data_IF_846559841879
#
_entry.id   IF_846559841879
#
_cell.length_a   1.000
_cell.length_b   1.000
_cell.length_c   1.000
_cell.angle_alpha   90.00
_cell.angle_beta   90.00
_cell.angle_gamma   90.00
#
_symmetry.space_group_name_H-M   'P 1'
#
loop_
_entity.id
_entity.type
_entity.pdbx_description
1 polymer ?
#
# COMPACT_ATOMS: atom_id res chain seq x y z
N UNK A 1 -10.93 16.00 -4.63
CA UNK A 1 -9.22 16.27 -3.91
C UNK A 1 -7.98 15.39 -3.93
N UNK A 2 -7.16 15.41 -4.59
CA UNK A 2 -6.20 14.31 -4.48
C UNK A 2 -5.91 13.56 -3.45
N UNK A 3 -5.58 12.02 -3.58
CA UNK A 3 -5.07 11.46 -2.58
C UNK A 3 -3.45 11.82 -1.38
N UNK A 4 -2.49 12.60 -2.38
CA UNK A 4 -1.74 13.36 -1.46
C UNK A 4 -2.04 14.18 -0.67
N UNK A 5 -2.94 15.34 -1.39
CA UNK A 5 -3.39 16.25 -0.70
C UNK A 5 -3.94 15.70 0.78
N UNK A 6 -4.20 14.54 0.82
CA UNK A 6 -5.47 14.12 1.87
C UNK A 6 -4.41 13.61 2.98
N UNK A 7 -3.66 12.61 2.49
CA UNK A 7 -2.08 12.41 2.87
C UNK A 7 -1.07 13.32 3.45
N UNK A 8 -1.33 14.84 3.24
CA UNK A 8 -0.46 15.61 3.63
C UNK A 8 -1.25 16.55 4.61
N UNK A 9 -2.59 16.22 4.82
CA UNK A 9 -3.07 17.10 5.98
C UNK A 9 -3.50 15.78 7.28
N UNK A 10 -2.65 14.77 7.13
CA UNK A 10 -2.18 13.92 8.03
C UNK A 10 -1.18 14.01 8.87
N UNK A 11 -0.91 13.27 10.48
CA UNK A 11 0.43 13.33 10.57
C UNK A 11 1.25 11.91 10.08
N UNK A 12 2.38 12.32 9.98
CA UNK A 12 3.26 10.90 9.20
C UNK A 12 3.44 9.70 9.64
N UNK A 13 2.54 8.94 11.01
CA UNK A 13 2.15 8.36 11.77
C UNK A 13 1.30 7.99 10.83
N UNK A 14 0.19 8.07 10.86
CA UNK A 14 -1.08 7.77 9.91
C UNK A 14 -1.24 7.99 8.48
N UNK A 15 -0.55 8.81 7.95
CA UNK A 15 -0.02 8.12 6.61
C UNK A 15 0.13 6.74 6.18
N UNK A 16 2.00 6.58 7.14
CA UNK A 16 2.35 5.62 7.22
C UNK A 16 1.14 3.95 7.97
N UNK A 17 0.57 4.23 8.56
CA UNK A 17 -0.50 3.19 8.83
C UNK A 17 -1.36 3.21 7.24
N UNK A 18 -2.33 3.96 6.56
CA UNK A 18 -2.92 4.08 5.50
C UNK A 18 -1.99 3.05 4.93
N UNK A 19 -0.83 3.26 4.52
CA UNK A 19 0.16 2.78 3.53
C UNK A 19 0.39 1.09 3.60
N UNK A 20 0.92 0.94 5.17
CA UNK A 20 0.72 -0.49 5.64
C UNK A 20 -0.36 -1.67 5.93
N UNK A 21 -1.54 -0.99 5.79
CA UNK A 21 -2.93 -1.60 5.84
C UNK A 21 -2.96 -1.79 4.46
N UNK A 22 -2.51 -0.76 3.36
CA UNK A 22 -2.82 -1.01 1.97
C UNK A 22 -2.18 -2.29 1.87
N UNK A 23 -0.62 -2.03 2.31
CA UNK A 23 0.10 -3.42 1.81
C UNK A 23 0.31 -4.55 2.03
N UNK A 24 -0.81 -4.55 3.87
CA UNK A 24 -0.90 -6.06 4.31
C UNK A 24 -1.95 -6.45 4.02
N UNK A 25 -2.72 -6.03 3.30
CA UNK A 25 -4.62 -6.50 2.95
C UNK A 25 -5.34 -6.62 3.83
N UNK A 26 -4.94 -5.07 4.86
CA UNK A 26 -5.78 -4.95 6.22
C UNK A 26 -7.13 -4.13 5.58
N UNK A 27 -8.30 -4.59 5.98
CA UNK A 27 -9.39 -3.15 5.75
C UNK A 27 -9.37 -2.20 6.09
N UNK A 28 -9.81 -1.55 4.97
CA UNK A 28 -9.95 -0.44 5.64
C UNK A 28 -11.57 0.59 5.86
N UNK A 29 -11.55 0.65 6.96
CA UNK A 29 -13.05 1.45 6.36
C UNK A 29 -13.13 3.07 6.99
N UNK A 30 -13.52 3.45 5.50
CA UNK A 30 -13.69 5.05 5.35
C UNK A 30 -14.96 5.53 6.10
N UNK A 31 -15.44 6.49 6.71
CA UNK A 31 -16.96 7.12 6.94
C UNK A 31 -16.68 8.38 7.55
N UNK A 32 -17.91 9.13 6.67
CA UNK A 32 -17.70 10.81 6.28
C UNK A 32 -19.39 10.81 6.07
N UNK A 33 -19.52 12.10 6.28
CA UNK A 33 -21.00 12.57 5.92
C UNK A 33 -21.44 12.92 4.79
N UNK A 34 -20.25 13.04 4.04
CA UNK A 34 -20.32 12.87 2.76
C UNK A 34 -20.07 12.01 1.31
N UNK A 35 -21.35 11.73 0.74
CA UNK A 35 -21.03 10.09 0.26
C UNK A 35 -20.06 10.49 -0.75
N UNK A 36 -20.11 11.38 -1.75
CA UNK A 36 -19.28 11.80 -2.82
C UNK A 36 -17.79 11.54 -2.40
N UNK A 37 -17.36 12.36 -1.81
CA UNK A 37 -15.86 12.48 -0.77
C UNK A 37 -15.23 11.46 -0.38
N UNK A 38 -16.16 10.55 0.27
CA UNK A 38 -15.98 8.89 0.94
C UNK A 38 -15.48 8.26 -0.18
N UNK A 39 -16.52 8.37 -1.43
CA UNK A 39 -16.13 7.08 -2.42
C UNK A 39 -15.13 8.22 -3.20
N UNK A 40 -14.86 8.93 -3.42
CA UNK A 40 -13.56 9.64 -4.43
C UNK A 40 -12.53 8.97 -3.12
N UNK A 41 -12.35 9.23 -2.20
CA UNK A 41 -11.04 8.92 -0.97
C UNK A 41 -11.31 7.31 -1.42
N UNK A 42 -11.76 6.59 -1.27
CA UNK A 42 -11.44 4.90 -1.40
C UNK A 42 -11.24 4.63 -3.05
N UNK A 43 -11.63 5.16 -3.80
CA UNK A 43 -10.94 5.19 -5.17
C UNK A 43 -9.86 6.06 -5.17
N UNK A 44 -9.36 6.90 -4.78
CA UNK A 44 -8.06 7.31 -4.77
C UNK A 44 -6.70 6.28 -3.73
N UNK A 45 -7.68 5.62 -3.10
CA UNK A 45 -6.71 4.66 -2.16
C UNK A 45 -6.55 3.55 -2.75
N UNK A 46 -7.66 3.12 -3.73
CA UNK A 46 -7.21 1.91 -4.52
C UNK A 46 -6.69 2.03 -5.73
N UNK A 47 -6.02 3.17 -6.06
CA UNK A 47 -5.46 3.31 -6.80
C UNK A 47 -3.66 3.43 -6.51
N UNK A 48 -3.52 3.42 -5.18
CA UNK A 48 -2.50 3.40 -4.56
C UNK A 48 -1.40 1.72 -4.55
N UNK A 49 -2.70 0.95 -4.48
CA UNK A 49 -2.19 -0.49 -4.80
C UNK A 49 -2.32 -1.16 -6.19
N UNK A 50 -2.03 -0.06 -7.21
CA UNK A 50 -1.84 -0.13 -8.40
C UNK A 50 -1.31 -2.05 -9.00
N UNK A 51 -0.86 -2.73 -8.31
CA UNK A 51 0.14 -3.89 -8.60
C UNK A 51 -1.29 -4.40 -7.97
N UNK A 52 -2.32 -4.45 -7.33
CA UNK A 52 -3.50 -5.34 -7.33
C UNK A 52 -4.70 -5.25 -8.26
N UNK A 53 -5.17 -6.41 -8.65
CA UNK A 53 -6.57 -6.32 -9.36
C UNK A 53 -7.83 -5.45 -8.28
N UNK A 54 -8.33 -4.39 -8.98
CA UNK A 54 -9.22 -3.70 -8.61
C UNK A 54 -10.62 -4.76 -8.50
N UNK A 55 -11.32 -4.72 -7.60
CA UNK A 55 -12.63 -5.21 -7.99
C UNK A 55 -13.98 -4.41 -7.20
N UNK A 56 -14.85 -4.16 -7.95
CA UNK A 56 -16.21 -3.11 -7.10
C UNK A 56 -17.24 -4.00 -6.67
N UNK A 57 -17.64 -3.97 -5.64
CA UNK A 57 -18.66 -4.56 -4.79
C UNK A 57 -19.83 -4.71 -5.81
N UNK A 58 -20.82 -4.98 -6.07
CA UNK A 58 -22.18 -4.81 -6.78
C UNK A 58 -22.03 -4.49 -8.17
N UNK A 59 -20.97 -3.96 -8.47
CA UNK A 59 -20.69 -4.09 -9.90
C UNK A 59 -19.71 -5.20 -10.64
N UNK A 60 -19.06 -6.04 -9.73
CA UNK A 60 -18.10 -7.13 -11.06
C UNK A 60 -18.31 -8.37 -9.50
N UNK A 61 -19.06 -8.24 -9.07
CA UNK A 61 -19.30 -9.37 -7.99
C UNK A 61 -20.71 -9.22 -6.96
N UNK A 62 -21.69 -9.69 -6.86
CA UNK A 62 -22.28 -9.14 -5.81
C UNK A 62 -22.84 -10.66 -5.00
N UNK A 63 -22.16 -11.59 -5.12
CA UNK A 63 -22.51 -12.85 -3.61
C UNK A 63 -21.27 -13.37 -3.32
N UNK A 64 -21.08 -13.50 -2.19
CA UNK A 64 -20.62 -14.42 -1.06
C UNK A 64 -19.86 -15.43 -1.73
N UNK A 65 -20.17 -16.51 -2.84
CA UNK A 65 -20.37 -17.39 -3.46
C UNK A 65 -18.98 -17.13 -4.72
N UNK A 66 -19.41 -15.69 -4.85
CA UNK A 66 -18.38 -15.31 -6.15
C UNK A 66 -17.07 -15.16 -5.74
N UNK A 67 -17.41 -14.15 -4.45
CA UNK A 67 -16.37 -13.70 -3.79
C UNK A 67 -15.63 -14.84 -3.23
N UNK A 68 -15.88 -15.87 -2.53
CA UNK A 68 -15.04 -17.06 -1.99
C UNK A 68 -14.25 -17.53 -3.10
N UNK A 69 -14.70 -18.01 -4.54
CA UNK A 69 -14.21 -18.36 -5.40
C UNK A 69 -13.13 -17.53 -6.13
N UNK A 70 -13.46 -16.09 -6.04
CA UNK A 70 -12.03 -14.98 -6.38
C UNK A 70 -11.31 -15.32 -5.52
N UNK A 71 -11.27 -15.70 -3.99
CA UNK A 71 -10.11 -15.80 -2.81
C UNK A 71 -9.65 -17.13 -3.54
N UNK A 72 -10.57 -18.14 -3.46
CA UNK A 72 -9.62 -19.86 -4.11
C UNK A 72 -8.82 -19.58 -5.50
N UNK A 73 -9.20 -18.66 -5.96
CA UNK A 73 -8.57 -18.99 -7.56
C UNK A 73 -7.13 -18.39 -7.04
N UNK A 74 -7.12 -17.11 -6.60
CA UNK A 74 -6.06 -16.32 -6.05
C UNK A 74 -5.20 -17.47 -4.91
N UNK A 75 -5.56 -18.22 -4.24
CA UNK A 75 -4.72 -19.68 -3.26
C UNK A 75 -4.15 -20.39 -4.21
N UNK A 76 -4.79 -21.10 -5.19
CA UNK A 76 -4.57 -21.75 -6.27
C UNK A 76 -3.62 -21.33 -7.53
N UNK A 77 -3.43 -20.11 -7.53
CA UNK A 77 -2.28 -19.58 -8.76
C UNK A 77 -1.78 -18.74 -8.10
N UNK A 78 0.02 -18.94 -7.75
CA UNK A 78 0.58 -17.83 -6.87
C UNK A 78 0.89 -16.63 -8.46
N UNK A 79 0.99 -17.03 -9.38
CA UNK A 79 1.28 -16.28 -10.32
C UNK A 79 -0.18 -15.36 -10.68
N UNK A 80 -1.38 -15.42 -10.37
CA UNK A 80 -2.20 -14.53 -10.45
C UNK A 80 -2.06 -13.38 -9.42
N UNK A 81 -3.06 -12.26 -10.36
CA UNK A 81 -2.73 -10.74 -9.35
C UNK A 81 -4.02 -11.20 -8.17
N UNK A 82 -3.09 -10.54 -7.15
CA UNK A 82 -3.84 -10.67 -6.13
C UNK A 82 -4.86 -9.48 -5.94
N UNK A 83 -6.69 -9.43 -5.60
CA UNK A 83 -7.37 -8.75 -5.68
C UNK A 83 -7.79 -7.71 -4.38
N UNK A 84 -8.03 -6.85 -5.18
CA UNK A 84 -8.02 -6.03 -3.60
C UNK A 84 -9.66 -5.32 -4.00
N UNK A 85 -10.59 -5.10 -2.67
CA UNK A 85 -12.14 -4.49 -3.22
C UNK A 85 -12.50 -3.53 -3.00
N UNK A 86 -13.17 -2.71 -3.49
CA UNK A 86 -13.96 -1.71 -3.30
C UNK A 86 -15.03 -1.64 -2.98
N UNK A 87 -15.50 -0.97 -2.09
CA UNK A 87 -16.95 -0.97 -1.63
C UNK A 87 -17.79 -0.03 -1.14
N UNK A 88 -18.56 0.76 -2.67
CA UNK A 88 -18.85 2.10 -2.30
C UNK A 88 -20.16 2.15 -1.68
N UNK A 89 -20.24 3.65 -0.99
CA UNK A 89 -21.38 3.60 -0.19
C UNK A 89 -22.47 3.27 0.13
N UNK A 90 -22.66 3.11 -1.32
CA UNK A 90 -24.42 2.78 -1.49
C UNK A 90 -24.61 0.98 -1.30
N UNK A 91 -23.58 0.30 -0.84
CA UNK A 91 -23.53 -0.72 -1.20
C UNK A 91 -22.93 -1.60 0.27
N UNK A 92 -22.04 -0.19 1.36
CA UNK A 92 -21.28 -0.96 2.02
C UNK A 92 -22.28 -1.49 3.42
N UNK A 93 -23.35 -1.29 3.98
CA UNK A 93 -24.21 -1.53 4.78
C UNK A 93 -24.73 -3.43 4.69
N UNK A 94 -24.39 -3.40 2.97
CA UNK A 94 -24.66 -4.86 2.38
C UNK A 94 -23.56 -5.64 2.57
N UNK A 95 -23.21 -5.34 2.33
CA UNK A 95 -21.46 -5.77 2.31
C UNK A 95 -21.31 -6.46 3.63
N UNK A 96 -21.20 -5.01 4.33
CA UNK A 96 -20.87 -5.79 5.91
C UNK A 96 -22.12 -6.59 6.47
N UNK A 97 -23.26 -6.63 5.92
CA UNK A 97 -24.49 -7.92 6.65
C UNK A 97 -23.66 -9.32 5.68
N UNK A 98 -23.68 -9.12 4.38
CA UNK A 98 -23.22 -10.17 3.71
C UNK A 98 -22.21 -11.45 3.90
N UNK A 99 -21.13 -10.57 4.30
CA UNK A 99 -19.80 -11.19 4.34
C UNK A 99 -19.05 -11.36 5.62
N UNK A 100 -18.08 -12.11 6.01
CA UNK A 100 -17.70 -12.28 6.97
C UNK A 100 -15.82 -12.33 7.18
N UNK A 101 -15.41 -12.24 6.16
CA UNK A 101 -14.05 -11.97 5.48
C UNK A 101 -13.63 -10.58 4.75
N UNK A 102 -13.21 -10.21 5.17
CA UNK A 102 -12.93 -8.42 4.45
C UNK A 102 -11.27 -8.13 4.26
N UNK A 103 -10.81 -9.46 4.19
CA UNK A 103 -9.28 -9.01 3.23
C UNK A 103 -9.18 -8.21 2.03
N UNK A 104 -8.62 -7.23 2.32
CA UNK A 104 -8.29 -6.37 1.31
C UNK A 104 -9.20 -5.44 0.77
N UNK A 105 -10.12 -5.35 1.56
CA UNK A 105 -11.61 -4.41 1.10
C UNK A 105 -11.07 -2.94 1.75
N UNK A 106 -11.86 -1.78 0.63
CA UNK A 106 -12.07 -0.84 0.91
C UNK A 106 -13.30 -0.23 1.00
N UNK A 107 -13.98 0.08 1.68
CA UNK A 107 -15.16 0.32 2.64
C UNK A 107 -15.55 1.87 2.59
N UNK A 108 -16.22 2.51 2.00
CA UNK A 108 -17.05 3.69 1.97
C UNK A 108 -18.11 3.36 2.76
N UNK A 109 -18.22 4.25 3.74
CA UNK A 109 -19.90 4.80 4.43
C UNK A 109 -20.15 6.10 4.77
N UNK A 110 -21.55 6.20 4.63
CA UNK A 110 -21.93 7.25 4.48
C UNK A 110 -22.50 7.25 5.82
N UNK A 111 -21.80 8.07 7.08
CA UNK A 111 -22.38 8.21 8.12
C UNK A 111 -22.40 9.84 8.86
N UNK A 112 -23.60 10.73 9.25
CA UNK A 112 -23.46 11.88 9.57
C UNK A 112 -22.61 12.01 10.60
N UNK A 113 -21.82 13.26 10.95
CA UNK A 113 -21.17 13.35 11.99
C UNK A 113 -21.69 13.82 13.51
N UNK A 114 -22.20 12.40 13.61
CA UNK A 114 -22.59 12.18 15.19
C UNK A 114 -22.01 11.21 16.05
N UNK A 115 -21.12 11.21 17.22
CA UNK A 115 -20.31 10.87 18.11
C UNK A 115 -21.03 9.12 18.61
N UNK A 116 -22.61 9.41 19.00
CA UNK A 116 -23.07 8.33 19.43
C UNK A 116 -23.49 7.09 17.88
N UNK A 117 -23.90 7.43 16.77
CA UNK A 117 -24.15 6.92 15.61
C UNK A 117 -22.41 6.16 15.00
N UNK A 118 -21.49 6.75 15.40
CA UNK A 118 -20.26 6.50 14.78
C UNK A 118 -19.44 5.55 15.75
N UNK A 119 -19.44 5.55 17.08
CA UNK A 119 -19.62 5.04 17.97
C UNK A 119 -20.22 3.03 18.10
N UNK A 120 -21.31 3.51 17.91
CA UNK A 120 -22.51 2.51 17.54
C UNK A 120 -21.90 1.46 16.12
N UNK A 121 -21.20 2.06 15.11
CA UNK A 121 -21.43 1.82 14.21
C UNK A 121 -19.84 0.86 14.27
N UNK A 122 -18.47 1.35 14.87
CA UNK A 122 -17.74 1.16 15.04
C UNK A 122 -17.77 -0.20 15.72
N UNK A 123 -18.63 0.03 16.55
CA UNK A 123 -18.80 -1.25 17.48
C UNK A 123 -19.31 -2.16 17.18
N UNK A 124 -20.52 -1.94 16.21
CA UNK A 124 -20.89 -3.02 14.98
C UNK A 124 -20.21 -3.83 13.96
N UNK A 125 -18.93 -3.13 13.33
CA UNK A 125 -17.88 -3.22 12.88
C UNK A 125 -17.05 -4.65 13.55
N UNK A 126 -16.65 -3.87 14.88
CA UNK A 126 -15.44 -4.79 15.29
C UNK A 126 -15.86 -6.40 16.12
N UNK A 127 -17.73 -6.41 16.24
CA UNK A 127 -18.15 -7.63 15.98
C UNK A 127 -17.57 -8.43 14.94
N UNK A 128 -17.53 -8.12 13.35
CA UNK A 128 -17.26 -8.87 12.67
C UNK A 128 -15.77 -8.87 12.33
N UNK A 129 -15.19 -7.57 12.19
CA UNK A 129 -13.35 -7.43 11.44
C UNK A 129 -12.66 -7.32 12.89
N UNK A 130 -11.83 -7.83 13.58
CA UNK A 130 -11.07 -8.39 14.40
C UNK A 130 -10.49 -7.21 14.24
N UNK A 131 -9.46 -6.88 13.16
CA UNK A 131 -8.20 -5.82 12.49
C UNK A 131 -8.54 -5.02 11.09
N UNK A 132 -8.90 -3.75 11.35
CA UNK A 132 -9.42 -3.10 10.28
C UNK A 132 -8.89 -1.61 10.76
N UNK A 133 -8.45 -0.44 9.59
CA UNK A 133 -7.96 1.06 9.73
C UNK A 133 -9.28 1.56 9.56
N UNK A 134 -9.19 2.35 10.22
CA UNK A 134 -10.63 3.02 10.24
C UNK A 134 -9.95 4.53 10.49
N UNK A 135 -10.96 5.35 8.95
CA UNK A 135 -10.71 6.23 8.54
C UNK A 135 -12.02 7.78 8.60
N UNK A 136 -11.97 8.65 9.79
CA UNK A 136 -13.19 9.57 10.20
C UNK A 136 -12.69 10.57 8.67
N UNK A 137 -13.29 10.78 8.04
CA UNK A 137 -13.32 11.75 6.57
C UNK A 137 -14.46 12.74 6.90
N UNK A 138 -14.45 13.78 7.74
CA UNK A 138 -15.67 14.90 7.89
C UNK A 138 -15.18 15.98 7.47
N UNK A 139 -15.44 17.38 6.64
CA UNK A 139 -15.31 18.41 6.18
C UNK A 139 -14.20 19.40 7.33
N UNK A 140 -14.26 19.30 7.97
CA UNK A 140 -13.50 19.81 9.39
C UNK A 140 -12.47 18.57 9.84
N UNK A 141 -12.58 17.52 10.12
CA UNK A 141 -12.10 17.02 11.25
C UNK A 141 -11.37 15.40 10.10
N UNK A 142 -10.41 15.43 10.19
CA UNK A 142 -10.20 13.84 9.80
C UNK A 142 -9.11 13.08 11.16
N UNK A 143 -9.22 12.01 11.03
CA UNK A 143 -8.78 10.76 12.57
C UNK A 143 -8.87 9.68 11.61
N UNK A 144 -7.74 9.38 11.97
CA UNK A 144 -7.33 7.52 11.79
C UNK A 144 -7.13 6.97 12.82
N UNK A 145 -7.98 5.85 13.28
CA UNK A 145 -7.56 4.98 14.33
C UNK A 145 -7.66 3.67 13.52
N UNK A 146 -6.35 2.51 14.45
CA UNK A 146 -6.24 1.24 13.82
C UNK A 146 -6.83 0.40 14.97
N UNK A 147 -7.68 -0.71 14.83
CA UNK A 147 -8.62 -0.94 15.62
C UNK A 147 -8.56 -2.55 15.24
N UNK A 148 -7.80 -3.22 16.79
CA UNK A 148 -7.59 -4.30 16.90
C UNK A 148 -5.80 -5.04 16.95
N UNK A 149 -5.02 -3.94 16.61
CA UNK A 149 -3.91 -4.06 17.00
C UNK A 149 -3.17 -2.70 17.16
N UNK A 150 -2.29 -3.06 18.12
CA UNK A 150 -1.19 -1.94 18.75
C UNK A 150 -0.27 -1.19 18.04
N UNK A 151 -0.76 -0.20 17.04
CA UNK A 151 0.57 0.14 16.24
C UNK A 151 1.53 0.61 16.77
N UNK A 152 2.03 1.19 18.15
CA UNK A 152 3.06 1.22 18.42
C UNK A 152 4.04 -0.09 18.17
N UNK A 153 4.12 -1.29 18.49
CA UNK A 153 4.34 -2.54 17.96
C UNK A 153 4.65 -2.81 16.15
N UNK A 154 4.29 -1.36 15.47
CA UNK A 154 4.72 -2.13 14.31
C UNK A 154 5.92 -1.51 13.92
N UNK A 155 6.82 -1.86 13.14
CA UNK A 155 7.87 -1.59 12.14
C UNK A 155 6.74 -1.41 10.46
N UNK A 156 7.25 0.44 10.97
CA UNK A 156 6.59 1.43 9.69
C UNK A 156 7.75 1.80 9.39
N UNK A 157 9.20 1.83 9.49
CA UNK A 157 10.00 1.87 8.64
C UNK A 157 10.13 2.00 7.34
N UNK A 158 9.98 1.01 6.58
CA UNK A 158 9.54 1.19 5.24
C UNK A 158 8.64 2.21 4.50
N UNK A 159 7.27 2.18 5.39
CA UNK A 159 5.75 3.07 4.93
C UNK A 159 6.46 4.49 4.72
N UNK A 160 7.29 4.83 5.89
CA UNK A 160 7.85 6.36 5.98
C UNK A 160 8.89 6.22 4.82
N UNK A 161 10.21 5.69 4.96
CA UNK A 161 11.10 6.22 3.70
C UNK A 161 10.37 6.28 2.38
N UNK A 162 9.34 5.38 2.20
CA UNK A 162 8.71 5.61 0.64
C UNK A 162 8.04 6.90 0.62
N UNK A 163 7.04 7.64 1.60
CA UNK A 163 6.62 8.54 1.76
C UNK A 163 7.37 9.64 1.80
N UNK A 164 8.58 9.85 2.64
CA UNK A 164 9.62 10.57 2.72
C UNK A 164 10.34 11.05 1.28
N UNK A 165 10.49 9.66 0.80
CA UNK A 165 11.16 9.33 -1.03
C UNK A 165 10.21 10.26 -1.55
N UNK A 166 9.15 10.08 -1.51
CA UNK A 166 8.01 10.85 -2.95
C UNK A 166 8.25 12.14 -2.34
N UNK A 167 8.03 12.44 -1.70
CA UNK A 167 8.22 14.23 -1.19
C UNK A 167 9.39 14.69 -2.04
N UNK A 168 10.48 14.20 -1.18
CA UNK A 168 11.96 14.61 -1.44
C UNK A 168 12.66 14.73 -3.25
N UNK A 169 12.05 13.43 -4.19
CA UNK A 169 12.26 13.41 -4.99
C UNK A 169 11.16 14.37 -6.19
N UNK A 170 9.83 14.08 -5.50
CA UNK A 170 9.26 15.52 -6.11
C UNK A 170 9.89 16.60 -6.18
N UNK A 171 10.54 17.18 -4.93
CA UNK A 171 10.62 18.54 -4.50
C UNK A 171 11.90 18.50 -5.54
N UNK A 172 12.96 18.31 -5.29
CA UNK A 172 13.94 18.24 -6.43
C UNK A 172 14.03 18.33 -8.11
N UNK A 173 12.71 17.46 -8.40
CA UNK A 173 12.37 17.41 -9.96
C UNK A 173 11.52 18.94 -10.10
N UNK A 174 11.00 19.15 -9.29
CA UNK A 174 10.32 20.65 -9.66
C UNK A 174 11.08 21.59 -9.26
N UNK A 175 11.63 21.69 -8.23
CA UNK A 175 12.90 23.06 -8.15
C UNK A 175 14.04 22.77 -9.72
N UNK A 176 14.35 21.72 -10.21
CA UNK A 176 14.98 21.43 -11.02
C UNK A 176 14.46 22.14 -11.98
N UNK A 177 13.06 21.95 -12.30
CA UNK A 177 12.14 22.28 -13.68
C UNK A 177 12.08 23.42 -13.44
N UNK A 178 11.75 24.26 -12.74
CA UNK A 178 11.39 25.64 -12.39
C UNK A 178 12.84 26.41 -12.48
N UNK A 179 13.48 26.15 -12.07
CA UNK A 179 15.08 26.41 -12.38
C UNK A 179 15.44 26.78 -14.09
N UNK A 180 15.47 25.57 -14.61
CA UNK A 180 15.65 25.82 -16.40
C UNK A 180 14.50 26.35 -16.85
N UNK A 181 13.47 26.42 -16.54
CA UNK A 181 12.56 27.33 -17.31
C UNK A 181 12.68 28.84 -16.23
N UNK A 182 13.22 29.05 -15.57
CA UNK A 182 13.05 30.42 -15.25
C UNK A 182 14.43 31.21 -15.75
N UNK A 183 15.62 30.30 -15.96
CA UNK A 183 16.85 30.63 -16.61
C UNK A 183 16.59 30.86 -17.91
N UNK A 184 15.55 30.39 -18.71
CA UNK A 184 15.20 30.57 -20.28
C UNK A 184 14.48 31.84 -20.44
N UNK A 185 13.42 32.29 -19.28
CA UNK A 185 12.95 33.41 -19.52
C UNK A 185 13.18 34.61 -18.61
N UNK A 186 14.41 34.38 -17.71
CA UNK A 186 15.03 36.00 -17.66
C UNK A 186 15.38 36.59 -18.09
N UNK A 187 15.48 36.57 -19.24
CA UNK A 187 16.07 37.79 -20.55
C UNK A 187 15.04 38.63 -20.97
N UNK A 188 13.80 37.99 -21.00
CA UNK A 188 12.76 38.12 -21.44
C UNK A 188 11.47 39.27 -20.86
N UNK A 189 11.45 40.91 -21.38
CA UNK A 189 10.48 41.28 -20.87
C UNK A 189 8.35 40.77 -20.31
N UNK A 190 9.03 40.36 -19.28
CA UNK A 190 7.79 38.98 -19.59
C UNK A 190 7.36 39.94 -18.06
N UNK A 191 5.70 40.04 -18.27
CA UNK A 191 4.95 40.42 -16.79
C UNK A 191 4.80 39.65 -15.63
N UNK A 192 4.87 39.85 -14.53
CA UNK A 192 5.29 39.07 -13.61
C UNK A 192 4.08 37.96 -13.38
N UNK A 193 3.23 38.50 -13.01
CA UNK A 193 1.57 37.47 -13.38
C UNK A 193 1.41 36.32 -14.65
N UNK A 194 2.14 36.73 -15.42
CA UNK A 194 2.35 35.55 -16.42
C UNK A 194 3.47 35.11 -16.31
N UNK A 195 4.74 35.20 -15.50
CA UNK A 195 5.41 34.35 -15.12
C UNK A 195 5.47 33.48 -14.04
N UNK A 196 4.52 33.79 -13.27
CA UNK A 196 4.11 32.93 -12.18
C UNK A 196 3.17 32.01 -12.94
N UNK A 197 1.94 32.32 -13.53
CA UNK A 197 1.72 31.40 -14.24
C UNK A 197 2.41 30.10 -14.70
N UNK A 198 3.40 30.37 -15.65
CA UNK A 198 4.36 29.75 -16.72
C UNK A 198 5.49 29.13 -15.87
N UNK A 199 5.52 29.13 -14.26
CA UNK A 199 5.81 28.68 -13.50
C UNK A 199 4.93 27.52 -12.29
N UNK A 200 4.15 28.13 -12.51
CA UNK A 200 3.12 27.28 -11.78
C UNK A 200 3.03 25.79 -11.89
N UNK A 201 3.77 24.96 -10.98
CA UNK A 201 3.85 23.28 -11.26
C UNK A 201 2.81 22.52 -10.83
N UNK A 202 1.87 22.99 -9.79
CA UNK A 202 0.54 22.46 -8.81
C UNK A 202 0.26 21.12 -9.57
N UNK A 203 0.27 21.01 -10.80
CA UNK A 203 -0.75 19.97 -11.25
C UNK A 203 0.11 18.95 -11.85
N UNK A 204 1.18 19.47 -12.42
CA UNK A 204 3.11 18.38 -12.71
C UNK A 204 3.41 17.58 -11.35
N UNK A 205 3.36 18.05 -10.32
CA UNK A 205 3.99 18.01 -8.71
C UNK A 205 2.95 16.75 -8.54
N UNK A 206 1.33 17.16 -8.64
CA UNK A 206 0.71 16.00 -8.32
C UNK A 206 0.58 14.40 -9.20
N UNK A 207 1.17 15.01 -10.00
CA UNK A 207 1.43 13.82 -11.37
C UNK A 207 2.54 12.75 -10.51
N UNK A 208 3.74 13.79 -10.82
CA UNK A 208 4.97 13.34 -10.68
C UNK A 208 5.12 12.70 -8.73
N UNK A 209 4.06 13.16 -8.11
CA UNK A 209 4.36 12.17 -6.69
C UNK A 209 4.00 10.95 -7.26
N UNK A 210 2.34 10.95 -7.93
CA UNK A 210 1.85 10.24 -8.33
C UNK A 210 2.51 8.90 -8.91
N UNK A 211 2.95 9.34 -10.11
CA UNK A 211 4.41 8.31 -10.90
C UNK A 211 5.10 8.05 -10.09
N UNK A 212 5.90 8.85 -9.25
CA UNK A 212 7.32 8.19 -8.52
C UNK A 212 6.69 7.36 -7.09
N UNK A 213 5.34 7.46 -6.59
CA UNK A 213 4.28 6.46 -6.00
C UNK A 213 4.69 5.40 -6.19
N UNK A 214 3.94 4.81 -7.92
CA UNK A 214 3.47 3.73 -8.20
C UNK A 214 4.53 2.90 -8.42
N UNK A 215 5.49 3.76 -8.96
CA UNK A 215 6.81 3.11 -9.03
C UNK A 215 7.60 2.42 -7.83
N UNK A 216 8.05 2.99 -6.85
CA UNK A 216 8.32 2.44 -5.76
C UNK A 216 7.68 0.90 -5.01
N UNK A 217 6.07 1.42 -4.88
CA UNK A 217 5.17 0.26 -4.60
C UNK A 217 5.45 -0.66 -5.97
N UNK A 218 5.12 -0.52 -6.95
CA UNK A 218 5.68 -2.16 -7.91
C UNK A 218 7.12 -2.37 -7.77
N UNK A 219 7.71 -1.54 -7.44
CA UNK A 219 9.46 -1.99 -7.24
C UNK A 219 9.44 -3.06 -6.08
N UNK A 220 8.77 -2.57 -5.19
CA UNK A 220 8.60 -3.49 -3.83
C UNK A 220 7.66 -4.35 -4.25
N UNK A 221 6.70 -4.64 -4.60
CA UNK A 221 5.85 -5.78 -5.08
C UNK A 221 6.78 -6.71 -5.81
N UNK A 222 7.29 -5.95 -6.54
CA UNK A 222 8.17 -6.83 -7.98
C UNK A 222 9.31 -7.78 -7.06
N UNK A 223 10.21 -7.01 -6.25
CA UNK A 223 10.96 -7.77 -5.48
C UNK A 223 11.15 -8.52 -4.47
N UNK A 224 9.76 -8.42 -3.68
CA UNK A 224 8.88 -9.37 -3.19
C UNK A 224 8.04 -10.50 -3.60
N UNK A 225 7.46 -10.94 -4.81
CA UNK A 225 7.34 -11.64 -5.60
C UNK A 225 8.59 -12.52 -6.14
N UNK A 226 9.76 -12.03 -6.26
CA UNK A 226 10.83 -12.47 -6.92
C UNK A 226 11.39 -13.42 -5.61
N UNK A 227 11.40 -12.70 -4.11
CA UNK A 227 11.94 -13.37 -2.78
C UNK A 227 10.84 -14.82 -2.86
N UNK A 228 9.46 -14.59 -2.96
CA UNK A 228 8.67 -15.54 -3.09
C UNK A 228 9.23 -16.43 -3.77
N UNK A 229 9.52 -16.66 -4.64
CA UNK A 229 9.40 -17.47 -5.70
C UNK A 229 11.07 -18.04 -5.84
N UNK A 230 12.05 -17.26 -5.18
CA UNK A 230 13.29 -18.28 -4.52
C UNK A 230 12.93 -18.76 -3.02
N UNK A 231 12.14 -18.35 -2.41
CA UNK A 231 12.02 -18.95 -1.29
C UNK A 231 10.89 -19.92 -1.07
N UNK A 232 10.24 -20.15 -1.98
CA UNK A 232 8.96 -21.13 -2.58
C UNK A 232 9.75 -22.16 -2.95
N UNK A 233 11.13 -22.20 -3.64
CA UNK A 233 12.29 -23.42 -4.38
C UNK A 233 13.19 -24.03 -3.56
N UNK A 234 13.44 -22.86 -2.48
CA UNK A 234 14.07 -23.66 -1.17
C UNK A 234 13.67 -24.59 -0.83
N UNK A 235 12.00 -23.78 -0.21
CA UNK A 235 11.43 -24.83 0.67
C UNK A 235 10.80 -26.33 0.36
N UNK A 236 10.94 -26.16 -1.25
CA UNK A 236 10.88 -27.43 -2.17
C UNK A 236 11.91 -28.10 -1.66
N UNK A 237 13.32 -28.20 -2.23
CA UNK A 237 14.23 -28.62 -1.60
C UNK A 237 14.59 -28.86 -0.22
N UNK A 238 13.95 -28.18 1.09
CA UNK A 238 13.66 -28.88 2.04
C UNK A 238 13.32 -30.51 1.84
N UNK A 239 12.13 -30.10 1.31
CA UNK A 239 10.87 -30.63 1.29
C UNK A 239 11.54 -32.26 0.67
N UNK A 240 12.59 -31.75 0.33
CA UNK A 240 13.08 -33.94 -0.29
C UNK A 240 14.43 -33.76 0.59
N UNK A 241 14.63 -33.21 2.13
CA UNK A 241 15.68 -33.48 2.76
C UNK A 241 17.03 -32.62 2.22
N UNK A 242 16.94 -31.48 1.17
CA UNK A 242 18.10 -30.84 1.16
C UNK A 242 17.81 -29.61 1.85
N UNK A 243 18.57 -29.79 3.22
CA UNK A 243 18.76 -28.48 3.68
C UNK A 243 19.01 -27.59 3.10
N UNK A 244 18.41 -26.24 2.93
CA UNK A 244 18.84 -25.11 2.41
C UNK A 244 18.45 -23.68 3.14
N UNK A 245 19.17 -22.84 3.44
CA UNK A 245 19.15 -21.85 3.64
C UNK A 245 19.47 -20.60 2.87
N UNK A 246 19.17 -19.16 2.59
CA UNK A 246 19.85 -18.33 1.95
C UNK A 246 20.24 -17.25 3.01
N UNK A 247 21.57 -16.45 2.76
CA UNK A 247 21.64 -15.01 3.70
C UNK A 247 21.10 -14.07 2.75
N UNK A 248 20.75 -13.65 3.89
CA UNK A 248 19.78 -12.10 3.70
C UNK A 248 20.07 -11.43 2.52
N UNK A 249 21.66 -10.92 2.37
CA UNK A 249 22.48 -10.16 1.74
C UNK A 249 22.53 -10.59 0.56
N UNK A 250 22.62 -11.50 0.34
CA UNK A 250 22.90 -12.48 -1.30
C UNK A 250 21.22 -12.51 -1.70
N UNK A 251 20.45 -12.93 -1.12
CA UNK A 251 18.66 -12.67 -1.56
C UNK A 251 18.47 -10.96 -1.78
N UNK A 252 18.90 -10.28 -1.18
CA UNK A 252 18.36 -8.94 -1.53
C UNK A 252 19.26 -8.39 -2.84
N UNK A 253 20.35 -8.79 -2.69
CA UNK A 253 21.14 -8.83 -4.26
C UNK A 253 20.45 -9.28 -5.15
N UNK A 254 19.99 -10.73 -5.27
CA UNK A 254 19.48 -11.29 -6.33
C UNK A 254 18.21 -11.31 -6.32
N UNK A 255 17.76 -10.30 -5.75
CA UNK A 255 15.68 -9.92 -5.94
C UNK A 255 15.44 -8.29 -6.21
N UNK A 256 17.38 -7.58 -6.80
CA UNK A 256 17.92 -6.26 -7.24
C UNK A 256 16.68 -5.22 -6.45
N UNK A 257 16.70 -5.38 -5.36
CA UNK A 257 15.78 -4.10 -4.38
C UNK A 257 15.92 -4.49 -3.13
N UNK A 258 16.90 -3.32 -2.38
CA UNK A 258 17.43 -3.08 -0.98
C UNK A 258 17.09 -2.26 0.19
N UNK A 259 15.96 -1.68 -0.82
CA UNK A 259 15.14 -0.41 -0.17
C UNK A 259 13.98 -1.26 1.17
N UNK A 260 13.54 -2.09 1.03
CA UNK A 260 13.01 -2.38 2.53
C UNK A 260 14.02 -3.42 3.23
N UNK A 261 13.81 -3.58 4.89
CA UNK A 261 14.07 -5.45 5.19
C UNK A 261 13.69 -6.15 4.91
N UNK A 262 14.61 -7.26 5.06
CA UNK A 262 13.96 -8.51 4.76
C UNK A 262 12.69 -9.33 5.41
N UNK A 263 12.81 -8.95 6.64
CA UNK A 263 11.64 -8.76 7.47
C UNK A 263 10.49 -8.57 7.44
N UNK A 264 10.61 -7.40 6.49
CA UNK A 264 9.14 -6.52 6.06
C UNK A 264 9.07 -7.30 4.87
N UNK A 265 9.94 -7.51 3.80
CA UNK A 265 9.57 -8.37 2.27
C UNK A 265 9.09 -9.77 2.88
N UNK A 266 9.77 -10.54 3.86
CA UNK A 266 8.72 -12.03 4.43
C UNK A 266 7.47 -11.81 4.88
N UNK A 267 6.95 -10.53 5.80
CA UNK A 267 5.72 -9.98 6.50
C UNK A 267 4.84 -9.41 5.18
N UNK A 268 5.01 -9.07 4.03
CA UNK A 268 4.53 -9.10 2.96
C UNK A 268 4.10 -9.81 2.40
N UNK A 269 5.31 -11.36 2.04
CA UNK A 269 4.76 -12.52 1.47
C UNK A 269 3.93 -13.34 2.31
N UNK A 270 3.77 -13.35 3.61
CA UNK A 270 3.06 -13.68 4.83
C UNK A 270 1.59 -13.41 4.42
N UNK A 271 1.18 -12.07 4.14
CA UNK A 271 0.13 -11.65 3.88
C UNK A 271 -0.58 -11.20 2.44
N UNK A 272 0.20 -11.71 1.51
CA UNK A 272 -0.39 -11.64 0.33
C UNK A 272 0.00 -12.89 -0.25
N UNK A 273 0.96 -13.74 -0.01
CA UNK A 273 0.53 -15.25 -0.62
C UNK A 273 0.45 -16.64 0.73
N UNK A 274 -0.03 -16.07 2.01
CA UNK A 274 -0.06 -16.93 3.04
C UNK A 274 1.26 -17.64 3.48
N UNK A 275 2.55 -17.37 2.84
CA UNK A 275 3.38 -18.48 3.39
C UNK A 275 4.32 -17.79 4.29
N UNK A 276 4.70 -18.05 5.38
CA UNK A 276 6.00 -17.87 5.69
C UNK A 276 7.27 -18.88 5.83
N UNK A 277 8.36 -17.76 5.21
CA UNK A 277 9.60 -18.18 4.88
C UNK A 277 10.37 -18.06 5.88
N UNK A 278 10.07 -17.33 7.42
CA UNK A 278 11.23 -16.64 8.22
C UNK A 278 12.55 -18.06 8.69
N UNK A 279 11.71 -19.14 8.20
CA UNK A 279 13.19 -20.02 8.93
C UNK A 279 14.09 -20.77 7.87
N UNK A 280 14.01 -19.94 6.84
CA UNK A 280 14.71 -20.48 5.42
C UNK A 280 15.87 -19.27 5.43
N UNK A 281 16.05 -17.55 6.31
CA UNK A 281 16.88 -16.93 6.26
C UNK A 281 18.09 -17.34 7.14
N UNK A 282 19.15 -17.32 7.16
CA UNK A 282 20.51 -17.56 8.11
C UNK A 282 20.96 -16.52 7.90
N UNK A 283 20.97 -15.62 9.12
CA UNK A 283 21.52 -14.29 9.59
C UNK A 283 22.55 -14.98 10.31
N UNK A 284 23.91 -15.20 9.42
CA UNK A 284 25.71 -15.11 9.40
C UNK A 284 26.08 -14.75 8.94
N UNK A 285 27.43 -13.80 8.79
CA UNK A 285 28.71 -13.21 8.15
C UNK A 285 29.33 -14.30 7.66
N UNK A 286 29.62 -15.84 7.71
CA UNK A 286 30.00 -16.82 7.18
C UNK A 286 29.00 -17.46 5.84
N UNK A 287 28.10 -17.28 5.82
CA UNK A 287 27.28 -17.43 4.65
C UNK A 287 27.21 -16.87 3.78
N UNK A 288 26.58 -15.32 4.01
CA UNK A 288 26.87 -14.14 3.19
C UNK A 288 27.98 -14.77 2.79
N UNK A 289 29.61 -14.97 3.07
CA UNK A 289 30.63 -15.02 2.68
C UNK A 289 30.99 -15.98 1.56
N UNK A 290 30.29 -17.23 1.67
CA UNK A 290 30.13 -18.35 0.76
C UNK A 290 29.49 -18.03 0.20
N UNK A 291 28.17 -17.98 -0.25
CA UNK A 291 27.22 -17.39 -1.01
C UNK A 291 27.89 -16.31 -2.18
N UNK A 292 28.30 -15.41 -1.75
CA UNK A 292 29.22 -14.18 -2.36
C UNK A 292 30.21 -14.63 -3.01
N UNK A 293 31.16 -15.69 -2.33
CA UNK A 293 32.09 -16.21 -3.07
C UNK A 293 31.46 -17.14 -4.73
N UNK A 294 30.17 -18.39 -4.16
CA UNK A 294 29.73 -18.97 -5.40
C UNK A 294 29.07 -18.37 -6.26
N UNK A 295 28.41 -16.72 -6.08
CA UNK A 295 27.90 -16.21 -7.08
C UNK A 295 29.28 -15.38 -8.18
N UNK A 296 30.62 -15.56 -7.82
CA UNK A 296 31.53 -14.75 -8.48
C UNK A 296 32.36 -15.72 -9.30
N UNK A 297 31.98 -17.45 -9.50
CA UNK A 297 32.11 -18.42 -10.43
C UNK A 297 30.94 -18.85 -11.12
N UNK A 298 29.94 -18.26 -11.41
CA UNK A 298 29.56 -18.21 -13.03
C UNK A 298 29.91 -17.09 -13.80
#
# INVERSE_FOLDING_TARGET
>A
MSVFKFLERLKAPDTSLILYSLLNRIPIIVYGDEAEEVNNLIIDLSDLIHFRKELVFYTDFISDAEYTNLIMNENIDYNSQRTHIRCPTTVALKALNQFESFNSWLIGIEIPEQKERIQQFINSVKKKINRFLSISFFSNSVSIDFIGLNWKLLDLTFEKEVLQKISQDTEKSIIKMTRVLFEKVKSEDIDQDLLRTLLDFDVEKEELKRNIFKKEIQNFYSGSKRAFFIFSRLNLLNNIEINTKIGSKTLMETIDYDYAHIERIISFICKEWGEDFSSLIENGKKVNALDSMQSLWG
#
